data_IF_147554088555
#
_entry.id   IF_147554088555
#
_cell.length_a   1.000
_cell.length_b   1.000
_cell.length_c   1.000
_cell.angle_alpha   90.00
_cell.angle_beta   90.00
_cell.angle_gamma   90.00
#
_symmetry.space_group_name_H-M   'P 1'
#
loop_
_entity.id
_entity.type
_entity.pdbx_description
1 polymer ?
#
# COMPACT_ATOMS: atom_id res chain seq x y z
N UNK A 1 -8.67 -28.16 -9.42
CA UNK A 1 -8.12 -27.31 -9.80
C UNK A 1 -7.35 -27.39 -8.48
N UNK A 2 -5.73 -27.25 -8.59
CA UNK A 2 -4.58 -27.60 -7.38
C UNK A 2 -4.07 -26.22 -7.25
N UNK A 3 -3.62 -25.75 -6.23
CA UNK A 3 -2.91 -24.54 -5.93
C UNK A 3 -1.60 -25.07 -5.16
N UNK A 4 -0.30 -24.81 -5.65
CA UNK A 4 0.81 -25.38 -5.18
C UNK A 4 2.00 -24.26 -5.00
N UNK A 5 2.75 -24.46 -3.95
CA UNK A 5 3.87 -23.80 -4.13
C UNK A 5 5.24 -24.61 -4.38
N UNK A 6 6.04 -24.47 -4.35
CA UNK A 6 7.83 -25.26 -4.40
C UNK A 6 7.97 -26.78 -5.03
N UNK A 7 6.71 -27.99 -3.58
CA UNK A 7 6.42 -28.90 -4.14
C UNK A 7 5.31 -29.61 -4.22
N UNK A 8 4.92 -29.26 -5.58
CA UNK A 8 4.14 -30.37 -6.11
C UNK A 8 4.44 -31.13 -7.05
N UNK A 9 3.58 -32.11 -6.80
CA UNK A 9 3.68 -32.95 -7.91
C UNK A 9 2.82 -32.70 -8.73
N UNK A 10 3.69 -32.08 -9.90
CA UNK A 10 3.17 -32.03 -11.18
C UNK A 10 2.35 -33.01 -11.85
N UNK A 11 2.60 -34.36 -11.81
CA UNK A 11 2.31 -35.71 -12.10
C UNK A 11 0.43 -36.03 -11.42
N UNK A 12 0.71 -35.93 -10.39
CA UNK A 12 -0.66 -35.70 -9.87
C UNK A 12 -1.75 -34.89 -10.95
N UNK A 13 -1.60 -33.77 -10.74
CA UNK A 13 -2.04 -32.67 -11.72
C UNK A 13 -2.83 -32.85 -13.13
N UNK A 14 -1.72 -33.83 -13.78
CA UNK A 14 -1.87 -34.38 -15.00
C UNK A 14 -2.69 -35.77 -14.93
N UNK A 15 -2.57 -36.13 -13.78
CA UNK A 15 -3.60 -37.42 -13.56
C UNK A 15 -5.02 -37.70 -13.48
N UNK A 16 -5.29 -36.47 -12.64
CA UNK A 16 -6.07 -35.84 -11.92
C UNK A 16 -7.52 -35.03 -13.47
N UNK A 17 -6.46 -34.41 -14.44
CA UNK A 17 -6.91 -33.47 -15.31
C UNK A 17 -7.42 -32.35 -15.19
N UNK A 18 -6.90 -31.37 -13.91
CA UNK A 18 -7.55 -30.48 -13.33
C UNK A 18 -6.60 -29.32 -13.40
N UNK A 19 -7.02 -28.03 -14.09
CA UNK A 19 -5.66 -27.24 -14.17
C UNK A 19 -5.51 -26.98 -13.05
N UNK A 20 -3.95 -26.72 -13.36
CA UNK A 20 -3.09 -26.45 -11.77
C UNK A 20 -2.63 -24.62 -11.91
N UNK A 21 -2.60 -24.21 -10.68
CA UNK A 21 -2.05 -22.72 -10.31
C UNK A 21 -0.77 -23.22 -9.52
N UNK A 22 0.56 -22.40 -10.28
CA UNK A 22 1.26 -22.54 -9.34
C UNK A 22 2.31 -21.32 -8.85
N UNK A 23 2.36 -20.83 -7.47
CA UNK A 23 2.45 -19.53 -7.20
C UNK A 23 4.01 -20.10 -6.52
N UNK A 24 4.82 -19.01 -7.46
CA UNK A 24 6.13 -19.29 -6.93
C UNK A 24 6.88 -17.73 -6.27
N UNK A 25 7.69 -18.05 -4.84
CA UNK A 25 8.17 -17.51 -3.69
C UNK A 25 9.27 -16.28 -4.85
N UNK A 26 9.72 -15.87 -5.98
CA UNK A 26 10.59 -15.32 -6.07
C UNK A 26 10.39 -15.58 -8.13
N UNK A 27 10.77 -15.49 -8.57
CA UNK A 27 10.69 -15.93 -10.29
C UNK A 27 10.34 -17.83 -10.48
N UNK A 28 9.20 -17.58 -11.97
CA UNK A 28 8.91 -19.37 -12.12
C UNK A 28 10.33 -19.56 -12.75
N UNK A 29 10.33 -21.11 -11.66
CA UNK A 29 11.28 -22.46 -11.95
C UNK A 29 12.83 -21.57 -11.36
N UNK A 30 12.90 -21.10 -10.60
CA UNK A 30 13.58 -20.34 -9.85
C UNK A 30 13.71 -20.26 -8.32
N UNK A 31 14.14 -21.22 -7.66
CA UNK A 31 14.51 -21.11 -6.05
C UNK A 31 14.89 -19.67 -5.36
N UNK A 32 14.14 -19.34 -4.07
CA UNK A 32 14.31 -17.50 -3.69
C UNK A 32 13.30 -17.56 -2.66
N UNK A 33 13.32 -16.22 -2.54
CA UNK A 33 11.83 -15.96 -1.15
C UNK A 33 11.58 -14.34 -1.72
N UNK A 34 10.37 -13.72 -1.35
CA UNK A 34 9.94 -12.56 -1.28
C UNK A 34 10.93 -11.63 -1.46
N UNK A 35 11.72 -11.23 -0.74
CA UNK A 35 13.13 -10.58 -0.37
C UNK A 35 13.58 -9.84 -1.97
N UNK A 36 14.07 -11.51 -2.86
CA UNK A 36 14.56 -11.42 -3.85
C UNK A 36 13.54 -10.89 -4.72
N UNK A 37 12.28 -10.93 -5.11
CA UNK A 37 11.24 -10.61 -5.70
C UNK A 37 11.07 -9.18 -5.42
N UNK A 38 11.25 -8.63 -4.66
CA UNK A 38 11.06 -7.07 -4.43
C UNK A 38 12.33 -6.36 -4.83
N UNK A 39 13.52 -6.53 -4.58
CA UNK A 39 15.23 -6.32 -5.39
C UNK A 39 14.32 -6.49 -6.97
N UNK A 40 14.45 -7.78 -7.74
CA UNK A 40 14.13 -7.60 -8.92
C UNK A 40 13.12 -6.97 -9.18
N UNK A 41 11.92 -6.79 -9.02
CA UNK A 41 10.79 -6.31 -9.57
C UNK A 41 11.28 -4.61 -9.73
N UNK A 42 12.02 -3.90 -9.06
CA UNK A 42 12.48 -2.34 -9.08
C UNK A 42 11.60 -2.08 -7.49
N UNK A 43 10.80 -2.49 -7.33
CA UNK A 43 10.27 -1.80 -6.29
C UNK A 43 11.29 -1.67 -5.03
N UNK A 44 12.22 -2.23 -4.98
CA UNK A 44 13.28 -2.35 -3.63
C UNK A 44 13.87 -0.23 -3.85
N UNK A 45 13.48 -0.07 -5.37
CA UNK A 45 14.52 1.03 -5.66
C UNK A 45 13.19 2.30 -5.00
N UNK A 46 12.54 2.01 -4.87
CA UNK A 46 11.49 3.36 -4.85
C UNK A 46 10.78 2.96 -3.32
N UNK A 47 11.35 2.49 -2.49
CA UNK A 47 11.15 2.10 -1.46
C UNK A 47 11.99 2.61 -0.22
N UNK A 48 12.17 3.58 0.56
CA UNK A 48 13.19 3.80 1.59
C UNK A 48 13.73 5.02 1.71
N UNK A 49 14.24 5.59 2.67
CA UNK A 49 14.64 6.76 2.71
C UNK A 49 15.32 7.47 1.39
N UNK A 50 14.65 9.14 1.33
CA UNK A 50 14.92 9.87 -0.15
C UNK A 50 16.78 9.69 -0.10
N UNK A 51 17.44 9.90 0.75
CA UNK A 51 18.69 9.63 0.66
C UNK A 51 19.61 8.67 1.00
N UNK A 52 18.60 7.37 0.95
CA UNK A 52 19.15 5.95 1.58
C UNK A 52 19.55 4.81 1.09
N UNK A 53 19.63 3.83 1.03
CA UNK A 53 19.85 2.87 1.01
C UNK A 53 18.41 2.12 0.24
N UNK A 54 18.17 1.22 -0.62
CA UNK A 54 17.00 0.91 -1.33
C UNK A 54 16.26 -0.03 0.20
N UNK A 55 14.68 0.01 -0.04
CA UNK A 55 14.07 -0.64 1.32
C UNK A 55 13.44 -1.96 0.62
N UNK A 56 13.22 -2.89 1.52
CA UNK A 56 12.34 -4.17 1.06
C UNK A 56 11.26 -3.90 1.47
N UNK A 57 10.41 -5.09 0.92
CA UNK A 57 8.57 -5.21 1.74
C UNK A 57 9.38 -6.22 2.96
N UNK A 58 8.46 -6.10 3.99
CA UNK A 58 8.12 -7.29 4.95
C UNK A 58 8.18 -8.43 4.41
N UNK A 59 8.80 -9.54 5.22
CA UNK A 59 9.15 -10.62 4.14
C UNK A 59 7.77 -10.92 2.93
N UNK A 60 6.62 -11.57 4.30
CA UNK A 60 5.70 -12.19 3.78
C UNK A 60 4.96 -11.22 2.47
N UNK A 61 4.94 -10.17 2.39
CA UNK A 61 4.35 -9.37 1.24
C UNK A 61 3.81 -9.62 0.14
N UNK A 62 5.10 -10.04 -0.62
CA UNK A 62 5.03 -10.32 -2.27
C UNK A 62 4.44 -12.02 -1.91
N UNK A 63 4.80 -12.88 -1.54
CA UNK A 63 3.78 -14.00 -1.35
C UNK A 63 2.80 -14.31 -0.86
N UNK A 64 2.02 -13.07 -0.12
CA UNK A 64 0.67 -12.89 0.15
C UNK A 64 0.13 -12.14 -0.96
N UNK A 65 0.70 -11.55 -1.89
CA UNK A 65 0.12 -10.89 -2.82
C UNK A 65 0.28 -11.61 -3.86
N UNK A 66 1.18 -12.57 -4.22
CA UNK A 66 1.08 -13.73 -5.13
C UNK A 66 0.13 -14.64 -4.79
N UNK A 67 0.01 -15.23 -3.49
CA UNK A 67 -1.42 -16.10 -3.04
C UNK A 67 -3.14 -15.52 -3.54
N UNK A 68 -2.96 -13.75 -3.13
CA UNK A 68 -4.43 -13.52 -3.67
C UNK A 68 -4.19 -13.19 -5.39
N UNK A 69 -2.93 -13.65 -6.29
CA UNK A 69 -3.53 -13.19 -7.76
C UNK A 69 -4.02 -14.66 -7.60
N UNK A 70 -3.78 -15.80 -7.65
CA UNK A 70 -3.64 -16.92 -7.24
C UNK A 70 -5.29 -17.04 -7.34
N UNK A 71 -5.26 -16.53 -6.53
CA UNK A 71 -7.17 -17.13 -5.77
C UNK A 71 -7.93 -16.16 -6.60
N UNK A 72 -7.80 -15.47 -7.25
CA UNK A 72 -8.08 -14.54 -8.48
C UNK A 72 -8.59 -14.77 -9.54
N UNK A 73 -7.27 -15.90 -10.08
CA UNK A 73 -7.42 -16.57 -11.39
C UNK A 73 -7.94 -17.65 -10.82
N UNK A 74 -7.93 -18.66 -9.79
CA UNK A 74 -9.02 -19.18 -9.93
C UNK A 74 -10.27 -19.35 -9.97
N UNK A 75 -10.17 -18.44 -9.35
CA UNK A 75 -11.83 -17.65 -9.43
C UNK A 75 -12.40 -17.34 -10.70
N UNK A 76 -11.49 -16.82 -12.01
CA UNK A 76 -11.55 -16.74 -13.26
C UNK A 76 -11.79 -18.32 -13.77
N UNK A 77 -11.02 -18.84 -13.43
CA UNK A 77 -11.17 -20.56 -14.09
C UNK A 77 -12.33 -21.23 -13.92
N UNK A 78 -12.80 -21.12 -12.47
CA UNK A 78 -13.97 -21.30 -11.94
C UNK A 78 -15.44 -20.99 -12.93
N UNK A 79 -15.19 -19.59 -12.87
CA UNK A 79 -16.06 -18.65 -13.56
C UNK A 79 -16.15 -19.39 -15.29
N UNK A 80 -15.45 -19.18 -15.75
CA UNK A 80 -15.02 -19.76 -17.17
C UNK A 80 -15.67 -21.20 -17.79
N UNK A 81 -15.51 -21.64 -16.48
CA UNK A 81 -16.01 -23.32 -16.65
C UNK A 81 -17.65 -23.38 -17.06
N UNK A 82 -18.37 -22.18 -16.94
CA UNK A 82 -19.37 -21.83 -17.53
C UNK A 82 -19.70 -21.02 -18.84
N UNK A 83 -18.80 -21.26 -19.49
CA UNK A 83 -18.97 -20.91 -21.36
C UNK A 83 -17.84 -22.54 -21.62
N UNK A 84 -18.32 -22.88 -22.47
CA UNK A 84 -18.66 -24.22 -23.09
C UNK A 84 -17.49 -23.65 -24.72
N UNK A 85 -17.40 -22.68 -24.55
CA UNK A 85 -16.49 -22.21 -25.91
C UNK A 85 -14.74 -22.07 -25.36
N UNK A 86 -14.57 -21.99 -23.80
CA UNK A 86 -13.65 -21.09 -23.50
C UNK A 86 -12.26 -22.37 -23.48
N UNK A 87 -11.05 -22.04 -24.19
CA UNK A 87 -9.50 -23.07 -23.90
C UNK A 87 -9.44 -22.71 -22.52
N UNK A 88 -9.36 -23.33 -21.55
CA UNK A 88 -8.29 -24.22 -20.55
C UNK A 88 -7.70 -24.38 -20.61
N UNK A 89 -6.12 -23.52 -19.56
CA UNK A 89 -4.77 -23.73 -19.39
C UNK A 89 -4.95 -25.00 -18.52
N UNK A 90 -3.68 -25.77 -18.95
CA UNK A 90 -3.41 -26.99 -18.02
C UNK A 90 -2.79 -26.19 -16.89
N UNK A 91 -1.65 -25.41 -17.12
CA UNK A 91 -1.22 -24.77 -16.01
C UNK A 91 -1.15 -22.90 -16.14
N UNK A 92 -1.19 -22.63 -14.79
CA UNK A 92 -0.77 -21.05 -14.98
C UNK A 92 0.29 -20.46 -13.66
N UNK A 93 1.29 -20.40 -14.23
CA UNK A 93 2.42 -20.47 -13.49
C UNK A 93 2.19 -18.49 -12.60
N UNK A 94 2.28 -18.52 -11.50
CA UNK A 94 2.39 -16.78 -10.99
C UNK A 94 3.46 -16.77 -10.00
N UNK A 95 4.56 -15.57 -10.58
CA UNK A 95 5.78 -15.65 -9.05
C UNK A 95 5.31 -14.10 -8.87
N UNK A 96 6.17 -13.74 -7.54
CA UNK A 96 6.45 -12.76 -7.04
C UNK A 96 6.85 -11.91 -7.71
N UNK A 97 7.65 -12.50 -8.30
CA UNK A 97 8.75 -11.06 -9.15
C UNK A 97 7.82 -10.46 -10.25
N UNK A 98 7.07 -10.88 -10.74
CA UNK A 98 5.92 -10.56 -11.78
C UNK A 98 4.83 -9.78 -11.37
N UNK A 99 3.82 -10.12 -10.51
CA UNK A 99 3.25 -10.01 -9.32
C UNK A 99 3.82 -8.12 -9.08
N UNK A 100 4.70 -7.96 -8.25
CA UNK A 100 5.05 -6.88 -7.80
C UNK A 100 6.01 -6.09 -9.36
N UNK A 101 6.26 -6.72 -10.23
CA UNK A 101 6.74 -5.48 -11.53
C UNK A 101 5.54 -5.55 -12.16
N UNK A 102 3.98 -6.13 -11.83
CA UNK A 102 2.22 -5.22 -12.64
C UNK A 102 2.40 -4.44 -11.72
N UNK A 103 2.70 -4.31 -10.61
CA UNK A 103 2.18 -2.66 -9.98
C UNK A 103 3.46 -1.66 -10.00
N UNK A 104 4.68 -2.08 -10.51
CA UNK A 104 5.86 -1.16 -10.33
C UNK A 104 5.37 -0.47 -11.98
N UNK A 105 4.94 -1.46 -13.23
CA UNK A 105 5.23 -0.99 -13.98
C UNK A 105 3.42 -0.15 -14.73
N UNK A 106 2.56 -0.05 -13.90
CA UNK A 106 1.30 0.50 -13.70
C UNK A 106 1.87 1.76 -13.12
N UNK A 107 2.77 2.30 -12.75
CA UNK A 107 2.89 3.14 -12.20
C UNK A 107 4.62 4.24 -12.48
N UNK A 108 5.45 3.61 -13.24
CA UNK A 108 6.24 3.98 -14.23
C UNK A 108 5.71 4.48 -15.49
N UNK A 109 4.37 4.43 -15.30
CA UNK A 109 3.35 4.42 -16.51
C UNK A 109 3.92 5.78 -17.30
N UNK A 110 4.20 5.34 -18.80
CA UNK A 110 3.71 6.70 -19.32
C UNK A 110 2.01 6.96 -19.70
N UNK A 111 1.86 7.74 -18.46
CA UNK A 111 0.34 8.47 -18.88
C UNK A 111 0.58 9.76 -19.84
N UNK A 112 0.07 9.73 -20.91
CA UNK A 112 0.40 10.80 -21.73
C UNK A 112 1.50 11.01 -22.57
N UNK A 113 2.35 10.55 -22.58
CA UNK A 113 3.80 10.82 -22.96
C UNK A 113 4.56 11.43 -22.25
N UNK A 114 4.08 11.55 -20.88
CA UNK A 114 5.46 11.80 -19.87
C UNK A 114 5.60 10.65 -19.14
N UNK A 115 7.13 10.10 -19.29
CA UNK A 115 8.02 9.49 -18.08
C UNK A 115 7.87 9.69 -17.14
N UNK A 116 6.96 9.49 -15.99
CA UNK A 116 7.34 9.63 -14.57
C UNK A 116 7.88 8.10 -13.97
N UNK A 117 9.17 8.67 -13.86
CA UNK A 117 10.23 8.07 -13.24
C UNK A 117 9.54 7.58 -11.59
N UNK A 118 9.29 6.47 -11.36
CA UNK A 118 9.30 6.12 -10.49
C UNK A 118 10.83 6.31 -9.37
N UNK A 119 10.40 7.15 -8.34
CA UNK A 119 11.84 7.51 -7.41
C UNK A 119 11.36 7.81 -6.19
N UNK A 120 12.36 7.33 -4.92
CA UNK A 120 11.65 7.81 -3.59
C UNK A 120 11.90 9.54 -3.49
N UNK A 121 11.05 9.81 -3.57
CA UNK A 121 10.61 11.49 -3.66
C UNK A 121 10.46 11.86 -1.92
N UNK A 122 10.91 11.71 -1.25
CA UNK A 122 10.67 11.88 0.20
C UNK A 122 9.52 12.19 0.82
N UNK A 123 9.02 13.65 1.29
CA UNK A 123 7.75 14.07 1.69
C UNK A 123 6.90 14.58 0.71
N UNK A 124 6.91 14.43 -0.26
CA UNK A 124 6.16 14.92 -1.62
C UNK A 124 5.23 13.98 -2.61
N UNK A 125 4.76 14.08 -2.96
CA UNK A 125 3.96 12.94 -4.17
C UNK A 125 4.41 13.56 -5.63
N UNK A 126 4.96 12.48 -6.04
CA UNK A 126 5.88 12.95 -7.59
C UNK A 126 4.50 12.59 -8.46
N UNK A 127 4.11 11.59 -8.31
CA UNK A 127 2.90 11.01 -9.30
C UNK A 127 1.95 12.01 -9.28
N UNK A 128 1.61 13.21 -8.60
CA UNK A 128 0.30 13.69 -8.60
C UNK A 128 1.02 15.08 -9.03
N UNK A 129 1.94 15.29 -9.32
CA UNK A 129 2.46 16.95 -9.84
C UNK A 129 2.78 17.36 -9.08
N UNK A 130 3.74 16.90 -7.93
CA UNK A 130 4.43 16.72 -6.69
C UNK A 130 3.21 17.56 -5.96
N UNK A 131 2.80 17.40 -4.98
CA UNK A 131 2.36 17.65 -3.83
C UNK A 131 2.49 17.17 -2.34
N UNK A 132 2.63 18.69 -1.12
CA UNK A 132 3.18 18.22 0.14
C UNK A 132 1.53 18.61 0.84
N UNK A 133 1.89 17.64 1.57
CA UNK A 133 2.73 16.67 2.73
C UNK A 133 2.18 15.55 1.94
N UNK A 134 3.15 14.28 1.72
CA UNK A 134 3.33 13.09 1.78
C UNK A 134 4.04 12.02 2.44
N UNK A 135 3.93 11.38 2.93
CA UNK A 135 4.94 10.76 4.23
C UNK A 135 4.51 10.27 5.55
N UNK A 136 5.46 9.78 6.22
CA UNK A 136 5.81 9.74 7.69
C UNK A 136 6.15 10.80 8.29
N UNK A 137 5.58 11.30 9.45
CA UNK A 137 6.42 12.70 10.09
C UNK A 137 5.81 12.15 11.81
N UNK A 138 7.04 12.44 12.23
CA UNK A 138 7.09 12.65 13.94
C UNK A 138 6.09 13.11 14.40
N UNK A 139 5.24 12.79 15.52
CA UNK A 139 4.70 13.71 16.15
C UNK A 139 5.27 13.60 17.44
N UNK A 140 4.59 14.15 18.91
CA UNK A 140 4.62 13.66 20.04
C UNK A 140 5.05 12.47 21.20
N UNK A 141 4.42 11.35 20.33
CA UNK A 141 4.02 10.06 20.89
C UNK A 141 4.54 8.92 20.00
N UNK A 142 4.87 9.73 18.80
CA UNK A 142 4.98 8.27 17.60
C UNK A 142 5.21 9.33 16.74
N UNK A 143 4.63 8.46 15.12
CA UNK A 143 4.53 9.16 13.97
C UNK A 143 2.51 9.02 13.54
N UNK A 144 2.96 9.72 12.53
CA UNK A 144 1.76 10.37 11.76
C UNK A 144 1.75 10.00 10.33
N UNK A 145 0.84 9.50 9.64
CA UNK A 145 0.78 9.36 7.93
C UNK A 145 0.22 10.42 7.97
N UNK A 146 0.79 11.35 6.48
CA UNK A 146 -0.07 12.64 6.02
C UNK A 146 0.06 11.97 4.57
N UNK A 147 -1.22 12.39 3.51
CA UNK A 147 -1.04 12.24 2.25
C UNK A 147 -1.77 13.54 1.88
N UNK A 148 -1.60 14.32 1.40
CA UNK A 148 -2.01 15.15 0.83
C UNK A 148 -2.08 15.08 -0.91
N UNK A 149 -3.48 15.60 -1.32
CA UNK A 149 -3.58 14.74 -2.89
C UNK A 149 -4.12 15.87 -3.85
N UNK A 150 -4.73 16.89 -2.85
CA UNK A 150 -4.73 18.16 -3.59
C UNK A 150 -5.34 19.41 -2.23
N UNK A 151 -5.59 20.61 -3.12
CA UNK A 151 -5.52 21.91 -2.25
C UNK A 151 -6.52 21.20 -0.83
N UNK A 152 -7.85 20.92 -1.57
CA UNK A 152 -8.69 20.56 -0.35
C UNK A 152 -8.14 20.05 0.91
N UNK A 153 -7.21 18.99 0.36
CA UNK A 153 -6.75 17.82 1.48
C UNK A 153 -5.75 18.83 2.07
N UNK A 154 -4.75 20.01 1.88
CA UNK A 154 -3.99 20.93 2.33
C UNK A 154 -4.75 21.62 3.28
N UNK A 155 -5.86 22.31 2.91
CA UNK A 155 -6.72 23.25 4.07
C UNK A 155 -7.02 22.10 4.48
N UNK A 156 -7.75 21.24 4.87
CA UNK A 156 -8.34 20.24 5.83
C UNK A 156 -7.43 19.95 6.78
N UNK A 157 -5.94 19.95 5.99
CA UNK A 157 -4.65 19.38 6.97
C UNK A 157 -4.78 20.72 8.41
N UNK A 158 -4.12 22.02 7.23
CA UNK A 158 -4.20 22.80 7.84
C UNK A 158 -5.65 23.25 9.20
N UNK A 159 -6.72 23.10 8.56
CA UNK A 159 -7.88 23.04 9.83
C UNK A 159 -7.52 21.97 11.00
N UNK A 160 -7.02 21.01 10.88
CA UNK A 160 -6.27 19.85 11.81
C UNK A 160 -5.50 20.36 12.59
N UNK A 161 -4.49 21.17 11.96
CA UNK A 161 -3.38 22.06 12.75
C UNK A 161 -4.16 23.66 13.62
N UNK A 162 -4.82 23.52 13.71
CA UNK A 162 -5.57 24.36 13.97
C UNK A 162 -5.35 25.85 13.30
N UNK A 163 -5.04 26.01 11.96
CA UNK A 163 -4.76 27.08 11.14
C UNK A 163 -3.20 27.66 11.68
N UNK A 164 -2.30 27.50 11.65
CA UNK A 164 -1.52 28.05 12.42
C UNK A 164 -0.84 29.38 11.59
N UNK A 165 -0.35 30.33 12.26
CA UNK A 165 -0.63 31.72 11.96
C UNK A 165 0.83 31.51 10.63
N UNK A 166 1.26 31.12 10.37
CA UNK A 166 2.05 30.86 8.90
C UNK A 166 1.37 30.03 7.87
N UNK A 167 -0.41 29.69 8.30
CA UNK A 167 -0.80 28.80 7.15
C UNK A 167 -1.96 30.14 6.10
N UNK A 168 -1.68 31.53 7.34
CA UNK A 168 -2.27 32.75 6.50
C UNK A 168 -1.78 33.20 5.26
N UNK A 169 -0.24 32.65 4.99
CA UNK A 169 0.77 33.44 4.06
C UNK A 169 0.25 32.53 2.85
N UNK A 170 0.05 33.93 1.72
CA UNK A 170 -0.12 33.13 0.47
C UNK A 170 0.95 32.32 -0.47
N UNK A 171 1.86 31.93 0.39
CA UNK A 171 2.87 30.95 -0.52
C UNK A 171 2.65 29.85 0.02
N UNK A 172 1.92 29.81 1.73
CA UNK A 172 2.12 28.74 2.22
C UNK A 172 0.38 27.86 1.67
N UNK A 173 -0.12 28.45 1.36
CA UNK A 173 -1.26 27.74 0.48
C UNK A 173 -2.08 27.28 -0.50
N UNK A 174 -0.37 26.48 -1.36
CA UNK A 174 -0.76 25.72 -2.63
C UNK A 174 0.61 25.03 -2.50
N UNK A 175 0.02 23.63 -1.98
CA UNK A 175 0.21 22.17 -1.42
C UNK A 175 1.55 21.99 -2.97
N UNK A 176 1.04 22.39 -4.17
CA UNK A 176 1.72 22.22 -5.14
C UNK A 176 2.74 22.92 -5.47
N UNK A 177 2.99 24.10 -5.15
CA UNK A 177 4.50 24.87 -4.81
C UNK A 177 5.26 24.44 -3.94
N UNK A 178 4.73 24.40 -2.56
CA UNK A 178 5.49 23.81 -1.14
C UNK A 178 6.04 22.26 -1.63
N UNK A 179 5.68 21.62 -2.55
CA UNK A 179 6.39 20.25 -2.98
C UNK A 179 7.77 20.61 -3.49
N UNK A 180 7.73 21.89 -4.72
CA UNK A 180 9.05 22.05 -5.38
C UNK A 180 10.24 22.53 -4.32
N UNK A 181 9.84 23.16 -3.47
CA UNK A 181 10.83 23.41 -2.66
C UNK A 181 9.99 23.63 -1.05
N UNK A 182 10.45 22.43 -0.17
CA UNK A 182 10.10 22.40 1.25
C UNK A 182 10.59 22.83 2.45
N UNK A 183 11.42 23.21 2.03
CA UNK A 183 12.47 23.68 3.15
C UNK A 183 12.23 24.46 3.53
N UNK A 184 11.24 25.53 3.43
CA UNK A 184 10.58 26.31 4.42
C UNK A 184 9.43 25.82 5.13
N UNK A 185 8.72 25.01 4.34
CA UNK A 185 6.96 24.82 5.07
C UNK A 185 7.83 23.41 5.89
N UNK A 186 8.35 22.62 5.54
CA UNK A 186 8.73 21.07 6.50
C UNK A 186 9.15 21.76 7.59
N UNK A 187 9.90 22.48 8.45
CA UNK A 187 10.43 22.35 9.89
C UNK A 187 8.99 23.44 10.25
N UNK A 188 8.15 24.44 9.86
CA UNK A 188 7.15 24.61 10.68
C UNK A 188 5.96 23.75 10.74
N UNK A 189 5.64 23.23 9.56
CA UNK A 189 4.66 21.48 9.73
C UNK A 189 5.33 20.94 10.71
N UNK A 190 5.90 20.47 10.73
CA UNK A 190 7.14 19.63 11.88
C UNK A 190 6.91 19.79 13.44
N UNK A 191 6.96 21.21 13.35
CA UNK A 191 7.04 21.71 14.75
C UNK A 191 5.29 22.06 14.94
N UNK A 192 4.31 22.30 14.36
CA UNK A 192 3.03 21.62 14.41
C UNK A 192 2.47 19.93 15.06
N UNK A 193 3.46 19.18 14.06
CA UNK A 193 2.70 17.91 14.77
C UNK A 193 3.65 17.24 16.08
N UNK A 194 5.23 17.80 16.09
CA UNK A 194 5.59 17.62 17.67
C UNK A 194 4.55 18.14 18.74
N UNK A 195 3.79 18.69 18.78
CA UNK A 195 2.96 19.23 19.87
C UNK A 195 1.94 18.33 20.24
N UNK A 196 1.65 17.23 19.32
CA UNK A 196 0.17 16.78 19.30
C UNK A 196 0.47 15.20 19.02
N UNK A 197 -0.42 14.48 20.03
CA UNK A 197 -0.41 13.05 19.76
C UNK A 197 -0.71 12.44 18.69
N UNK A 198 -0.81 11.32 18.39
CA UNK A 198 -1.07 10.53 17.36
C UNK A 198 -2.53 10.67 17.24
N UNK A 199 -3.48 10.39 18.92
CA UNK A 199 -4.67 10.20 18.86
C UNK A 199 -5.03 11.83 18.87
N UNK A 200 -5.02 13.41 19.39
CA UNK A 200 -5.15 14.38 19.01
C UNK A 200 -4.96 14.52 17.62
N UNK A 201 -3.82 14.07 16.63
CA UNK A 201 -4.04 14.68 15.25
C UNK A 201 -5.10 13.55 14.31
N UNK A 202 -5.48 12.25 14.54
CA UNK A 202 -6.62 11.41 14.56
C UNK A 202 -7.73 12.44 14.77
N UNK A 203 -8.11 12.74 15.76
CA UNK A 203 -9.71 12.99 16.02
C UNK A 203 -9.66 14.13 15.35
N UNK A 204 -8.73 15.35 14.99
CA UNK A 204 -8.27 16.27 14.74
C UNK A 204 -8.89 15.83 13.01
N UNK A 205 -7.88 15.01 12.57
CA UNK A 205 -8.01 14.33 10.83
C UNK A 205 -9.75 14.04 11.01
N UNK A 206 -10.11 13.37 11.55
CA UNK A 206 -11.90 12.76 11.97
C UNK A 206 -12.70 13.77 11.33
N UNK A 207 -12.10 14.93 12.85
CA UNK A 207 -12.91 16.37 12.73
C UNK A 207 -13.63 17.10 11.30
N UNK A 208 -12.02 17.30 10.53
CA UNK A 208 -12.00 17.98 9.49
C UNK A 208 -11.75 17.35 8.57
N UNK A 209 -11.67 15.59 8.02
CA UNK A 209 -11.60 15.10 6.70
C UNK A 209 -10.15 15.18 5.79
N UNK A 210 -9.22 15.58 7.39
CA UNK A 210 -7.91 15.58 6.45
C UNK A 210 -7.24 14.18 6.79
N UNK A 211 -6.68 13.97 5.63
CA UNK A 211 -6.05 12.73 5.30
C UNK A 211 -4.62 12.37 5.75
N UNK A 212 -4.95 12.06 7.29
CA UNK A 212 -3.83 11.93 8.01
C UNK A 212 -4.26 10.56 8.87
N UNK A 213 -3.43 9.60 9.27
CA UNK A 213 -3.65 8.29 10.44
C UNK A 213 -2.15 8.31 11.21
N UNK A 214 -2.67 7.74 12.40
CA UNK A 214 -1.22 7.07 13.01
C UNK A 214 -0.88 5.94 12.65
N UNK A 215 0.40 5.93 12.56
CA UNK A 215 1.59 4.69 12.26
C UNK A 215 1.52 4.09 12.91
N UNK A 216 0.51 2.62 13.43
CA UNK A 216 0.72 1.62 14.69
C UNK A 216 2.02 0.92 14.91
N UNK A 217 2.41 0.06 15.66
CA UNK A 217 2.80 -0.63 15.90
C UNK A 217 1.61 -1.92 15.34
N UNK A 218 2.10 -3.47 15.16
CA UNK A 218 1.09 -4.09 15.13
C UNK A 218 0.47 -5.11 16.06
N UNK A 219 1.26 -4.71 17.08
CA UNK A 219 0.47 -4.61 18.57
C UNK A 219 -0.77 -3.85 19.26
N UNK A 220 -0.15 -2.49 18.87
CA UNK A 220 -1.23 -1.29 18.54
C UNK A 220 -2.43 -1.65 17.97
N UNK A 221 -2.10 -2.25 16.57
CA UNK A 221 -3.21 -2.15 15.24
C UNK A 221 -4.28 -3.30 15.90
N UNK A 222 -3.57 -4.47 16.61
CA UNK A 222 -4.37 -5.37 17.34
C UNK A 222 -5.78 -5.01 17.60
N UNK A 223 -5.52 -4.11 18.52
CA UNK A 223 -6.23 -3.94 19.77
C UNK A 223 -6.82 -2.24 19.33
N UNK A 224 -6.49 -1.74 17.80
CA UNK A 224 -7.13 -0.64 17.65
C UNK A 224 -8.47 -0.54 17.64
N UNK A 225 -9.73 0.26 17.72
CA UNK A 225 -11.00 -0.23 17.97
C UNK A 225 -11.57 0.76 16.79
N UNK A 226 -10.68 1.88 16.40
CA UNK A 226 -11.75 3.71 16.43
C UNK A 226 -12.20 3.13 15.18
N UNK A 227 -12.22 2.64 13.94
CA UNK A 227 -12.91 2.19 12.78
C UNK A 227 -13.29 1.11 12.70
N UNK A 228 -13.12 0.15 13.50
CA UNK A 228 -13.81 -1.60 13.72
C UNK A 228 -13.32 -1.78 14.69
N UNK A 229 -14.42 -1.25 15.95
CA UNK A 229 -14.79 -2.01 17.23
C UNK A 229 -14.52 -3.60 17.33
N UNK A 230 -14.08 -4.23 18.08
CA UNK A 230 -14.37 -5.93 18.18
C UNK A 230 -13.68 -6.49 16.58
N UNK A 231 -12.09 -5.80 16.19
CA UNK A 231 -11.64 -6.38 15.34
C UNK A 231 -10.92 -7.29 15.80
N UNK A 232 -10.41 -7.11 17.02
CA UNK A 232 -9.22 -8.68 17.81
C UNK A 232 -10.72 -9.06 18.35
N UNK A 233 -10.42 -10.36 18.96
CA UNK A 233 -11.40 -10.91 20.03
C UNK A 233 -10.27 -10.70 21.34
N UNK A 234 -11.22 -11.04 22.77
CA UNK A 234 -10.00 -10.52 23.91
C UNK A 234 -8.77 -11.43 24.16
N UNK A 235 -8.82 -12.43 23.73
CA UNK A 235 -7.65 -13.26 23.25
C UNK A 235 -6.30 -12.63 22.34
N UNK A 236 -6.88 -11.99 21.46
CA UNK A 236 -6.21 -10.81 20.48
C UNK A 236 -6.25 -11.69 19.08
N UNK A 237 -6.79 -12.80 18.82
CA UNK A 237 -7.07 -13.32 17.51
C UNK A 237 -8.04 -12.30 16.39
N UNK A 238 -7.25 -12.28 15.54
CA UNK A 238 -8.07 -11.49 14.54
C UNK A 238 -9.69 -11.76 14.13
N UNK A 239 -10.26 -11.06 13.69
CA UNK A 239 -11.93 -11.18 13.07
C UNK A 239 -10.96 -11.51 11.36
N UNK A 240 -11.90 -12.14 10.50
CA UNK A 240 -12.11 -11.99 9.03
C UNK A 240 -11.49 -10.38 8.83
N UNK A 241 -10.88 -10.06 7.74
CA UNK A 241 -10.50 -8.63 7.18
C UNK A 241 -11.81 -8.04 6.55
N UNK A 242 -12.82 -8.63 6.35
CA UNK A 242 -14.22 -7.98 6.17
C UNK A 242 -15.65 -8.43 6.61
N UNK A 243 -16.79 -7.44 6.58
CA UNK A 243 -17.69 -7.87 7.03
C UNK A 243 -18.63 -8.41 5.99
N UNK A 244 -19.05 -9.26 6.66
CA UNK A 244 -20.50 -9.90 5.35
C UNK A 244 -21.86 -9.32 6.32
N UNK A 245 -22.50 -8.43 5.45
CA UNK A 245 -24.08 -7.80 5.96
C UNK A 245 -24.74 -8.68 5.37
N UNK A 246 -25.79 -8.55 5.69
CA UNK A 246 -27.22 -9.34 5.10
C UNK A 246 -27.67 -8.41 4.40
N UNK A 247 -28.45 -9.00 3.14
CA UNK A 247 -29.72 -8.08 2.43
C UNK A 247 -30.82 -7.46 3.01
N UNK A 248 -30.50 -8.11 4.45
CA UNK A 248 -32.05 -7.24 4.86
C UNK A 248 -31.37 -6.32 6.65
N UNK A 249 -30.16 -6.08 6.74
CA UNK A 249 -29.49 -5.32 7.43
C UNK A 249 -29.55 -3.79 6.76
#
# INVERSE_FOLDING_TARGET
MLVAGDAVDLNLADAIGVPVIVLWDFEVGQPGVGAFASAVSGVSSVIGAHDGAPGILPAHVPEQWTGIFGANLALGLILRRFDPTAERPARIDVSAADVLRSFAEQNSGNHAGVPYGWRRNGLTAVEHGGVFPQGFFRCLDGHIAVQARSRQDWAAILSALGNPWWSQEKDMQNPFRLSEDDSRILPLFQAELDKRSMHELLDAAIATGAPMAPVLTPSEAATWDVFRPGFADPEGRLNLPFIVKSARD
#
